data_IF_067823193885
#
_entry.id   IF_067823193885
#
_cell.length_a   1.000
_cell.length_b   1.000
_cell.length_c   1.000
_cell.angle_alpha   90.00
_cell.angle_beta   90.00
_cell.angle_gamma   90.00
#
_symmetry.space_group_name_H-M   'P 1'
#
loop_
_entity.id
_entity.type
_entity.pdbx_description
1 polymer ?
#
# COMPACT_ATOMS: atom_id res chain seq x y z
N UNK A 1 -32.11 10.24 -25.63
CA UNK A 1 -31.91 9.78 -24.30
C UNK A 1 -32.23 11.01 -23.66
N UNK A 2 -33.09 10.94 -22.84
CA UNK A 2 -33.98 11.87 -21.84
C UNK A 2 -32.19 12.83 -20.70
N UNK A 3 -32.53 13.89 -20.98
CA UNK A 3 -31.31 14.49 -19.85
C UNK A 3 -31.15 13.65 -18.18
N UNK A 4 -32.25 13.46 -17.08
CA UNK A 4 -32.64 12.43 -16.67
C UNK A 4 -31.72 11.30 -16.56
N UNK A 5 -32.58 10.53 -17.71
CA UNK A 5 -31.77 9.02 -18.00
C UNK A 5 -30.05 9.20 -18.02
N UNK A 6 -29.66 9.63 -18.52
CA UNK A 6 -28.19 10.18 -18.72
C UNK A 6 -27.80 10.36 -17.27
N UNK A 7 -28.43 11.86 -16.50
CA UNK A 7 -27.97 11.96 -15.32
C UNK A 7 -27.87 10.74 -14.31
N UNK A 8 -29.11 9.65 -14.59
CA UNK A 8 -29.29 8.30 -13.67
C UNK A 8 -28.11 7.33 -14.01
N UNK A 9 -27.67 7.53 -14.78
CA UNK A 9 -26.88 6.08 -15.64
C UNK A 9 -25.11 6.81 -14.95
N UNK A 10 -24.84 7.96 -14.86
CA UNK A 10 -23.66 8.51 -14.27
C UNK A 10 -23.15 7.71 -12.60
N UNK A 11 -22.17 7.48 -12.56
CA UNK A 11 -22.03 6.84 -10.75
C UNK A 11 -21.98 7.81 -10.29
N UNK A 12 -21.55 9.15 -10.39
CA UNK A 12 -21.23 10.10 -9.29
C UNK A 12 -23.33 11.12 -9.33
N UNK A 13 -23.79 11.57 -8.25
CA UNK A 13 -24.48 12.25 -7.73
C UNK A 13 -24.81 13.66 -8.84
N UNK A 14 -25.84 13.78 -9.62
CA UNK A 14 -25.94 15.47 -10.01
C UNK A 14 -26.96 16.18 -9.78
N UNK A 15 -26.57 17.06 -8.99
CA UNK A 15 -28.00 18.08 -8.97
C UNK A 15 -27.51 19.25 -9.60
N UNK A 16 -28.93 19.50 -10.09
CA UNK A 16 -28.73 20.66 -11.15
C UNK A 16 -29.86 22.12 -10.85
N UNK A 17 -29.39 23.39 -10.79
CA UNK A 17 -30.25 24.34 -10.41
C UNK A 17 -30.22 25.62 -11.45
N UNK A 18 -31.46 25.96 -11.83
CA UNK A 18 -31.73 27.05 -12.82
C UNK A 18 -31.48 28.77 -11.78
N UNK A 19 -31.50 29.38 -12.35
CA UNK A 19 -31.24 31.10 -12.70
C UNK A 19 -31.57 31.56 -11.14
N UNK A 20 -33.25 30.88 -10.49
CA UNK A 20 -33.67 30.85 -9.43
C UNK A 20 -33.32 30.35 -8.34
N UNK A 21 -31.90 29.37 -8.49
CA UNK A 21 -31.60 28.81 -7.55
C UNK A 21 -32.26 27.54 -6.93
N UNK A 22 -33.41 27.04 -8.12
CA UNK A 22 -34.14 26.14 -8.11
C UNK A 22 -34.04 25.06 -8.45
N UNK A 23 -33.85 23.75 -8.07
CA UNK A 23 -33.47 22.98 -8.63
C UNK A 23 -34.23 22.18 -9.38
N UNK A 24 -33.64 21.85 -10.90
CA UNK A 24 -34.72 21.12 -11.71
C UNK A 24 -33.76 19.96 -12.11
N UNK A 25 -32.90 19.34 -11.87
CA UNK A 25 -32.89 17.84 -11.73
C UNK A 25 -32.43 17.37 -10.89
N UNK A 26 -32.33 16.48 -10.11
CA UNK A 26 -31.68 15.49 -8.93
C UNK A 26 -31.61 14.05 -9.80
N UNK A 27 -30.27 13.25 -9.62
CA UNK A 27 -30.35 12.05 -10.68
C UNK A 27 -30.40 11.34 -8.95
N UNK A 28 -30.75 9.81 -9.54
CA UNK A 28 -31.25 8.88 -8.70
C UNK A 28 -29.76 8.19 -8.08
N UNK A 29 -28.30 8.58 -8.21
CA UNK A 29 -27.01 8.31 -7.27
C UNK A 29 -27.00 9.41 -6.32
N UNK A 30 -27.29 10.94 -6.51
CA UNK A 30 -27.61 12.62 -5.69
C UNK A 30 -28.56 11.51 -4.58
N UNK A 31 -29.76 11.29 -4.99
CA UNK A 31 -31.16 11.31 -3.94
C UNK A 31 -30.99 10.27 -3.12
N UNK A 32 -30.26 9.28 -3.40
CA UNK A 32 -29.63 8.19 -2.31
C UNK A 32 -28.55 8.66 -1.54
N UNK A 33 -27.63 9.48 -2.25
CA UNK A 33 -26.50 10.31 -1.07
C UNK A 33 -27.12 11.15 -0.45
N UNK A 34 -28.03 12.02 -0.80
CA UNK A 34 -28.56 13.42 0.13
C UNK A 34 -29.63 12.24 0.80
N UNK A 35 -29.74 11.57 0.95
CA UNK A 35 -31.23 10.72 2.03
C UNK A 35 -32.61 11.40 1.44
N UNK A 36 -32.65 11.89 -0.23
CA UNK A 36 -34.04 12.82 -0.38
C UNK A 36 -34.79 11.42 -1.37
N UNK A 37 -36.14 12.39 -1.90
CA UNK A 37 -37.21 11.72 -2.79
C UNK A 37 -36.40 12.62 -3.85
N UNK A 38 -36.12 11.77 -5.45
CA UNK A 38 -35.33 12.84 -6.44
C UNK A 38 -36.89 13.92 -6.91
N UNK A 39 -38.04 13.32 -7.22
CA UNK A 39 -39.22 13.70 -7.25
C UNK A 39 -39.50 15.37 -6.57
N UNK A 40 -39.51 14.43 -5.03
CA UNK A 40 -39.75 15.88 -4.34
C UNK A 40 -38.59 16.79 -4.06
N UNK A 41 -37.46 16.68 -4.57
CA UNK A 41 -36.24 17.54 -4.29
C UNK A 41 -36.71 18.94 -5.54
N UNK A 42 -37.22 18.12 -6.60
CA UNK A 42 -37.56 19.15 -7.98
C UNK A 42 -38.15 20.39 -7.50
N UNK A 43 -37.80 21.79 -7.92
CA UNK A 43 -38.33 22.71 -7.84
C UNK A 43 -37.76 23.25 -5.99
N UNK A 44 -37.86 22.55 -5.13
CA UNK A 44 -36.77 23.50 -4.07
C UNK A 44 -35.71 23.89 -4.28
N UNK A 45 -35.55 24.96 -3.50
CA UNK A 45 -33.90 25.87 -3.47
C UNK A 45 -32.72 24.92 -3.33
N UNK A 46 -31.90 25.08 -3.88
CA UNK A 46 -30.40 24.39 -4.12
C UNK A 46 -30.02 24.45 -2.40
N UNK A 47 -29.96 25.43 -1.43
CA UNK A 47 -29.20 25.30 -0.45
C UNK A 47 -29.77 24.50 0.91
N UNK A 48 -31.57 24.10 -0.32
CA UNK A 48 -32.08 23.17 1.33
C UNK A 48 -32.25 21.80 0.44
N UNK A 49 -32.19 21.39 -0.37
CA UNK A 49 -31.35 20.24 -1.19
C UNK A 49 -29.63 20.01 -0.75
N UNK A 50 -29.13 20.36 -1.48
CA UNK A 50 -27.50 20.52 -0.22
C UNK A 50 -27.47 21.15 0.65
N UNK A 51 -28.16 20.25 1.27
CA UNK A 51 -27.23 20.71 3.26
C UNK A 51 -26.44 20.33 3.40
N UNK A 52 -25.60 20.71 2.57
CA UNK A 52 -23.84 20.16 2.82
C UNK A 52 -23.51 20.95 4.24
N UNK A 53 -22.64 20.72 5.03
CA UNK A 53 -21.87 21.47 6.14
C UNK A 53 -20.39 21.31 5.98
N UNK A 54 -19.51 22.00 6.24
CA UNK A 54 -18.03 22.21 6.87
C UNK A 54 -18.04 21.41 8.31
N UNK A 55 -16.40 21.28 8.65
CA UNK A 55 -16.45 20.83 10.31
C UNK A 55 -16.47 21.87 10.63
N UNK A 56 -17.25 23.20 10.35
CA UNK A 56 -17.29 24.10 11.33
C UNK A 56 -18.93 24.73 11.13
N UNK A 57 -19.63 23.78 10.59
CA UNK A 57 -21.22 23.78 10.47
C UNK A 57 -21.51 24.66 9.27
N UNK A 58 -20.65 25.48 8.72
CA UNK A 58 -21.01 26.02 7.84
C UNK A 58 -21.48 25.32 5.90
N UNK A 59 -22.32 26.41 5.63
CA UNK A 59 -23.21 25.48 4.50
C UNK A 59 -22.07 25.80 3.18
N UNK A 60 -22.43 24.83 2.30
CA UNK A 60 -21.56 24.76 1.10
C UNK A 60 -21.87 25.95 0.51
N UNK A 61 -23.13 26.47 0.18
CA UNK A 61 -23.86 27.21 -1.00
C UNK A 61 -23.54 28.75 0.06
N UNK A 62 -23.59 28.93 1.30
CA UNK A 62 -22.95 30.04 2.04
C UNK A 62 -21.24 30.65 1.59
N UNK A 63 -20.24 29.00 1.82
CA UNK A 63 -19.11 29.80 1.35
C UNK A 63 -18.39 29.07 0.00
N UNK A 64 -19.50 28.56 -0.86
CA UNK A 64 -19.31 28.91 -2.49
C UNK A 64 -19.92 29.96 -3.47
N UNK A 65 -21.04 30.45 -2.39
CA UNK A 65 -21.94 31.48 -3.15
C UNK A 65 -21.85 31.21 -5.20
N UNK A 66 -22.29 30.04 -5.03
CA UNK A 66 -22.11 30.22 -6.82
C UNK A 66 -23.53 31.00 -7.33
N UNK A 67 -24.32 31.69 -7.47
CA UNK A 67 -24.93 32.62 -7.78
C UNK A 67 -24.72 34.06 -7.63
N UNK A 68 -23.66 34.03 -6.39
CA UNK A 68 -22.90 35.12 -6.23
C UNK A 68 -20.73 35.59 -6.27
N UNK A 69 -20.19 36.38 -5.48
CA UNK A 69 -18.83 36.42 -6.29
C UNK A 69 -18.47 36.88 -7.29
N UNK A 70 -17.44 36.29 -7.92
CA UNK A 70 -16.49 36.46 -8.56
C UNK A 70 -17.36 36.00 -10.25
N UNK A 71 -17.63 37.17 -11.06
CA UNK A 71 -18.28 37.52 -11.95
C UNK A 71 -17.80 36.44 -13.40
N UNK A 72 -16.16 35.95 -13.32
CA UNK A 72 -16.12 35.62 -14.14
C UNK A 72 -15.50 33.76 -13.86
N UNK A 73 -16.04 33.68 -12.37
CA UNK A 73 -15.94 32.70 -12.16
C UNK A 73 -16.98 31.23 -12.77
N UNK A 74 -16.57 30.80 -12.83
CA UNK A 74 -17.16 29.31 -14.14
C UNK A 74 -17.29 28.03 -13.26
N UNK A 75 -16.75 27.71 -12.27
CA UNK A 75 -16.43 26.85 -11.28
C UNK A 75 -16.26 26.53 -9.90
N UNK A 76 -16.41 25.57 -9.03
CA UNK A 76 -16.42 25.79 -7.46
C UNK A 76 -15.56 23.87 -7.60
N UNK A 77 -14.04 24.52 -7.69
CA UNK A 77 -13.18 23.09 -7.85
C UNK A 77 -13.73 21.93 -6.43
N UNK A 78 -13.27 20.70 -6.62
CA UNK A 78 -13.96 19.59 -6.02
C UNK A 78 -13.57 19.91 -4.27
N UNK A 79 -14.74 19.66 -3.73
CA UNK A 79 -14.04 19.98 -2.01
C UNK A 79 -14.93 18.17 -0.72
N UNK A 80 -14.30 18.14 -0.08
CA UNK A 80 -14.95 17.98 1.38
C UNK A 80 -15.89 18.67 1.90
N UNK A 81 -16.97 17.76 2.15
CA UNK A 81 -18.39 18.31 2.93
C UNK A 81 -18.85 16.82 3.60
N UNK A 82 -19.67 17.42 4.56
CA UNK A 82 -20.59 16.67 5.43
C UNK A 82 -22.03 16.36 5.19
N UNK A 83 -22.30 15.63 4.90
CA UNK A 83 -23.44 15.26 4.88
C UNK A 83 -24.44 15.28 6.44
N UNK A 84 -25.60 15.79 6.79
CA UNK A 84 -26.42 15.66 7.96
C UNK A 84 -26.15 14.50 8.99
N UNK A 85 -25.80 13.36 8.33
CA UNK A 85 -25.37 12.34 8.72
C UNK A 85 -24.41 11.88 9.35
N UNK A 86 -23.27 13.13 9.46
CA UNK A 86 -21.76 13.14 9.18
C UNK A 86 -20.91 12.33 8.07
N UNK A 87 -21.76 11.79 7.07
CA UNK A 87 -21.19 11.11 5.91
C UNK A 87 -20.12 12.13 5.16
N UNK A 88 -19.01 12.07 4.52
CA UNK A 88 -18.52 13.08 4.05
C UNK A 88 -18.53 12.41 2.72
N UNK A 89 -18.44 13.46 1.95
CA UNK A 89 -18.59 13.40 0.48
C UNK A 89 -18.08 14.77 -0.62
N UNK A 90 -17.51 14.15 -1.47
CA UNK A 90 -16.84 15.25 -2.18
C UNK A 90 -17.52 15.95 -3.59
N UNK A 91 -17.35 17.02 -3.30
CA UNK A 91 -18.42 18.10 -3.87
C UNK A 91 -17.76 19.41 -5.09
N UNK A 92 -18.30 19.15 -6.49
CA UNK A 92 -17.62 19.69 -7.11
C UNK A 92 -18.94 20.65 -7.78
N UNK A 93 -18.73 21.42 -8.30
CA UNK A 93 -19.55 22.41 -9.51
C UNK A 93 -19.34 23.31 -10.79
N UNK A 94 -20.25 22.84 -11.67
CA UNK A 94 -20.21 23.78 -12.58
C UNK A 94 -21.32 25.03 -12.61
N UNK A 95 -20.62 26.16 -13.19
CA UNK A 95 -21.36 27.38 -12.98
C UNK A 95 -21.50 27.94 -14.83
N UNK A 96 -22.62 28.10 -15.14
CA UNK A 96 -22.94 28.41 -16.61
C UNK A 96 -23.42 29.70 -16.31
N UNK A 97 -23.06 30.29 -17.49
CA UNK A 97 -23.58 31.58 -18.05
C UNK A 97 -23.86 31.80 -19.16
N UNK A 98 -24.22 32.59 -19.75
CA UNK A 98 -24.58 32.77 -21.38
C UNK A 98 -23.24 33.75 -22.31
N UNK A 99 -22.42 34.48 -21.25
CA UNK A 99 -21.67 35.33 -21.52
C UNK A 99 -20.47 35.64 -20.14
N UNK A 100 -19.36 36.09 -20.79
CA UNK A 100 -18.70 36.35 -19.13
C UNK A 100 -19.07 38.22 -18.53
N UNK A 101 -19.49 37.63 -17.34
CA UNK A 101 -20.09 38.35 -16.42
C UNK A 101 -21.76 38.39 -16.66
N UNK A 102 -22.20 37.81 -17.72
CA UNK A 102 -23.83 37.61 -17.28
C UNK A 102 -24.55 37.15 -15.90
N UNK A 103 -25.41 37.08 -15.65
CA UNK A 103 -26.38 36.35 -14.77
C UNK A 103 -25.57 34.66 -14.53
N UNK A 104 -25.99 34.17 -13.76
CA UNK A 104 -25.67 32.66 -13.70
C UNK A 104 -27.25 31.94 -14.01
N UNK A 105 -27.01 31.54 -14.95
CA UNK A 105 -28.26 30.12 -15.90
C UNK A 105 -28.54 29.48 -14.92
N UNK A 106 -27.35 28.25 -14.77
CA UNK A 106 -27.65 27.17 -14.41
C UNK A 106 -26.26 26.81 -13.34
N UNK A 107 -26.40 25.97 -12.28
CA UNK A 107 -25.44 25.99 -11.62
C UNK A 107 -25.48 24.08 -11.37
N UNK A 108 -24.22 23.15 -12.25
CA UNK A 108 -24.54 22.18 -11.96
C UNK A 108 -23.66 21.35 -10.76
N UNK A 109 -24.22 20.56 -9.94
CA UNK A 109 -23.40 20.02 -8.44
C UNK A 109 -23.09 18.52 -8.79
N UNK A 110 -22.21 17.98 -8.68
CA UNK A 110 -21.26 16.65 -8.83
C UNK A 110 -20.94 16.35 -7.35
N UNK A 111 -21.61 15.19 -7.00
CA UNK A 111 -21.55 14.49 -5.83
C UNK A 111 -21.04 13.18 -5.51
N UNK A 112 -19.92 13.11 -4.98
CA UNK A 112 -19.00 11.69 -4.83
C UNK A 112 -18.88 11.02 -3.65
N UNK A 113 -19.14 9.89 -3.26
CA UNK A 113 -18.49 9.41 -2.25
C UNK A 113 -17.26 9.71 -1.61
N UNK A 114 -16.96 10.45 -0.26
CA UNK A 114 -15.67 10.31 0.12
C UNK A 114 -15.04 9.25 0.71
N UNK A 115 -15.77 8.33 0.97
CA UNK A 115 -15.26 6.84 1.48
C UNK A 115 -13.91 6.07 0.59
N UNK A 116 -13.88 6.24 -0.14
CA UNK A 116 -12.12 6.41 -0.90
C UNK A 116 -11.16 6.91 -0.29
N UNK A 117 -11.58 8.19 -0.18
CA UNK A 117 -10.26 9.50 0.01
C UNK A 117 -10.40 9.30 1.48
N UNK A 118 -11.42 9.25 2.15
CA UNK A 118 -11.16 8.63 3.94
C UNK A 118 -10.72 7.62 4.40
N UNK A 119 -10.70 6.52 3.19
CA UNK A 119 -9.92 5.20 3.53
C UNK A 119 -8.54 5.60 3.12
N UNK A 120 -8.59 5.99 2.37
CA UNK A 120 -6.85 6.53 1.76
C UNK A 120 -5.85 7.49 3.06
N UNK A 121 -6.68 8.49 3.38
CA UNK A 121 -6.18 9.52 4.14
C UNK A 121 -5.96 8.42 5.40
N UNK A 122 -6.96 7.65 6.28
CA UNK A 122 -6.46 6.41 7.18
C UNK A 122 -5.58 5.53 7.17
N UNK A 123 -5.53 4.92 5.80
CA UNK A 123 -4.54 4.14 5.83
C UNK A 123 -3.17 4.93 5.75
N UNK A 124 -3.17 6.34 4.95
CA UNK A 124 -2.15 7.01 5.51
C UNK A 124 -1.82 7.46 6.59
N UNK A 125 -2.64 7.69 7.44
CA UNK A 125 -2.52 7.94 9.17
C UNK A 125 -2.05 6.54 9.69
N UNK A 126 -2.20 5.56 9.41
CA UNK A 126 -2.38 4.32 10.20
C UNK A 126 -0.80 3.73 9.75
N UNK A 127 -0.15 3.94 8.32
CA UNK A 127 1.05 4.23 8.26
C UNK A 127 1.92 4.49 8.77
N UNK A 128 2.04 6.37 9.37
CA UNK A 128 2.79 7.00 9.73
C UNK A 128 2.74 6.62 10.98
N UNK A 129 1.90 6.20 11.86
CA UNK A 129 1.81 5.99 13.06
C UNK A 129 2.54 4.81 13.59
N UNK A 130 2.30 3.28 12.37
CA UNK A 130 3.18 2.57 12.69
C UNK A 130 4.85 2.96 12.26
N UNK A 131 4.99 2.93 11.25
CA UNK A 131 5.92 3.47 11.45
C UNK A 131 7.52 4.59 12.50
N UNK A 132 6.33 5.62 12.79
CA UNK A 132 6.31 5.98 14.25
C UNK A 132 7.01 4.75 15.22
N UNK A 133 6.10 4.10 15.37
CA UNK A 133 6.42 3.11 16.62
C UNK A 133 7.26 2.29 16.60
N UNK A 134 7.46 2.02 14.87
CA UNK A 134 8.64 0.47 15.14
C UNK A 134 9.53 1.68 14.81
N UNK A 135 10.19 3.00 14.60
CA UNK A 135 10.75 3.53 14.73
C UNK A 135 11.43 3.76 16.29
N UNK A 136 10.80 4.01 16.74
CA UNK A 136 10.82 4.42 18.82
C UNK A 136 11.47 3.65 18.94
N UNK A 137 10.77 2.23 19.46
CA UNK A 137 11.47 1.02 20.07
C UNK A 137 13.06 0.67 19.88
N UNK A 138 13.83 0.71 18.53
CA UNK A 138 15.09 0.50 18.44
C UNK A 138 16.07 1.99 19.12
N UNK A 139 15.19 2.84 18.87
CA UNK A 139 16.07 4.39 19.22
C UNK A 139 15.58 4.54 20.20
N UNK A 140 14.91 3.75 21.45
CA UNK A 140 15.02 4.23 22.42
C UNK A 140 15.84 2.82 23.73
N UNK A 141 15.62 1.89 22.38
CA UNK A 141 16.74 1.04 23.43
C UNK A 141 18.02 1.41 23.71
N UNK A 142 19.01 1.85 21.67
CA UNK A 142 20.24 2.56 21.62
C UNK A 142 20.27 3.82 22.51
N UNK A 143 19.51 4.46 22.98
CA UNK A 143 19.19 6.17 23.90
C UNK A 143 19.57 5.17 25.33
N UNK A 144 18.98 4.28 25.39
CA UNK A 144 18.73 3.87 27.19
C UNK A 144 20.08 3.47 27.16
N UNK A 145 20.66 2.06 26.10
CA UNK A 145 22.11 1.32 26.72
C UNK A 145 23.25 2.22 26.40
N UNK A 146 22.98 3.41 25.48
CA UNK A 146 24.25 4.78 25.61
C UNK A 146 23.70 5.31 26.91
N UNK A 147 23.09 5.87 27.36
CA UNK A 147 23.50 6.42 28.73
C UNK A 147 23.67 6.09 29.61
N UNK A 148 22.78 4.53 29.63
CA UNK A 148 23.73 3.58 30.97
C UNK A 148 25.04 3.75 30.89
N UNK A 149 25.53 3.57 29.57
CA UNK A 149 27.33 3.32 29.57
C UNK A 149 27.28 4.55 29.91
N UNK A 150 27.21 5.39 29.54
CA UNK A 150 27.79 6.86 29.86
C UNK A 150 27.88 7.27 31.40
N UNK A 151 26.79 6.80 31.94
CA UNK A 151 26.43 7.09 33.57
C UNK A 151 26.89 6.35 34.65
N UNK A 152 27.16 5.31 34.04
CA UNK A 152 27.84 4.00 34.83
C UNK A 152 29.02 2.76 34.19
N UNK A 153 29.81 4.05 33.49
CA UNK A 153 31.10 2.92 32.78
C UNK A 153 32.01 2.76 33.84
N UNK A 154 31.94 2.95 34.49
CA UNK A 154 33.24 2.39 36.21
C UNK A 154 32.76 1.25 36.51
N UNK A 155 30.98 1.48 36.33
CA UNK A 155 30.80 0.48 37.70
C UNK A 155 29.85 -0.61 37.02
N UNK A 156 30.26 -0.35 35.20
CA UNK A 156 30.23 -2.40 34.56
C UNK A 156 31.37 -2.72 34.39
N UNK A 157 31.07 -3.97 34.25
CA UNK A 157 32.15 -5.00 33.81
C UNK A 157 32.69 -4.99 32.33
N UNK A 158 33.51 -5.60 31.97
CA UNK A 158 33.57 -5.69 30.38
C UNK A 158 32.45 -6.41 29.66
N UNK A 159 32.06 -7.51 30.63
CA UNK A 159 31.16 -8.49 29.83
C UNK A 159 29.78 -7.61 29.30
N UNK A 160 29.54 -6.97 30.79
CA UNK A 160 28.39 -6.05 30.31
C UNK A 160 28.52 -4.96 29.47
N UNK A 161 29.58 -4.45 29.50
CA UNK A 161 29.68 -3.53 28.38
C UNK A 161 29.77 -3.59 27.00
N UNK A 162 30.26 -4.79 27.00
CA UNK A 162 30.22 -5.68 25.64
C UNK A 162 28.80 -5.83 25.70
N UNK A 163 27.85 -6.32 26.25
CA UNK A 163 26.42 -6.68 25.61
C UNK A 163 25.69 -5.54 25.61
N UNK A 164 26.00 -4.59 26.33
CA UNK A 164 25.36 -3.41 25.78
C UNK A 164 25.49 -2.59 24.23
N UNK A 165 27.23 -2.64 24.35
CA UNK A 165 27.29 -2.31 22.98
C UNK A 165 27.31 -3.00 22.01
N UNK A 166 26.88 -4.36 22.17
CA UNK A 166 26.56 -5.06 21.05
C UNK A 166 25.07 -4.68 20.71
N UNK A 167 23.94 -4.82 21.79
CA UNK A 167 22.62 -4.54 21.77
C UNK A 167 22.53 -3.36 20.83
N UNK A 168 23.31 -1.96 21.20
CA UNK A 168 23.12 -0.65 20.37
C UNK A 168 23.45 -0.91 19.05
N UNK A 169 24.33 -1.58 18.23
CA UNK A 169 24.76 -2.32 17.19
C UNK A 169 23.66 -2.85 16.56
N UNK A 170 23.26 -4.03 16.84
CA UNK A 170 22.06 -4.71 16.91
C UNK A 170 20.83 -3.74 16.48
N UNK A 171 20.45 -2.77 17.48
CA UNK A 171 19.30 -1.74 17.21
C UNK A 171 19.32 -0.68 16.18
N UNK A 172 20.75 -0.53 16.13
CA UNK A 172 21.23 0.58 14.88
C UNK A 172 20.69 -0.04 13.51
N UNK A 173 21.24 -1.40 13.60
CA UNK A 173 21.37 -2.02 12.16
C UNK A 173 20.17 -2.32 11.81
N UNK A 174 19.31 -2.83 12.58
CA UNK A 174 17.45 -2.83 12.66
C UNK A 174 17.19 -1.34 12.54
N UNK A 175 17.37 -0.50 12.45
CA UNK A 175 17.01 0.85 12.21
C UNK A 175 17.51 1.41 11.03
N UNK A 176 18.78 0.81 10.58
CA UNK A 176 18.58 0.89 9.33
C UNK A 176 18.24 -0.12 7.93
N UNK A 177 17.88 -0.65 8.41
CA UNK A 177 17.27 -2.14 7.69
C UNK A 177 16.17 -1.34 7.47
N UNK A 178 15.28 -1.18 8.49
CA UNK A 178 14.11 -0.32 8.49
C UNK A 178 13.77 0.61 7.46
N UNK A 179 14.13 1.94 7.69
CA UNK A 179 14.59 3.24 6.76
C UNK A 179 14.82 3.26 5.66
N UNK A 180 15.72 1.46 5.06
CA UNK A 180 15.41 0.98 3.63
C UNK A 180 14.56 0.62 3.48
N UNK A 181 13.95 -0.48 3.69
CA UNK A 181 12.72 -1.25 3.68
C UNK A 181 11.71 0.27 3.36
N UNK A 182 11.32 1.00 4.54
CA UNK A 182 10.35 2.48 3.89
C UNK A 182 10.94 2.87 2.61
N UNK A 183 11.96 3.16 2.63
CA UNK A 183 12.19 3.95 1.26
C UNK A 183 11.68 2.90 -0.38
N UNK A 184 12.40 1.96 -0.17
CA UNK A 184 11.90 0.82 -1.18
C UNK A 184 9.92 0.72 -1.06
N UNK A 185 9.60 0.71 -0.40
CA UNK A 185 7.81 0.81 -0.12
C UNK A 185 7.46 2.02 -0.55
N UNK A 186 8.46 3.14 -0.25
CA UNK A 186 7.82 4.82 -0.81
C UNK A 186 8.24 4.45 -2.24
N UNK A 187 9.09 3.88 -2.95
CA UNK A 187 9.46 3.69 -4.27
C UNK A 187 8.58 2.71 -5.13
N UNK A 188 8.31 1.75 -4.15
CA UNK A 188 7.05 1.09 -5.22
C UNK A 188 5.74 1.64 -5.34
N UNK A 189 5.19 2.11 -4.03
CA UNK A 189 3.91 2.85 -4.09
C UNK A 189 4.01 3.96 -5.29
N UNK A 190 4.89 4.99 -5.78
CA UNK A 190 4.73 5.81 -6.32
C UNK A 190 5.47 5.60 -7.92
N UNK A 191 5.65 4.34 -7.99
CA UNK A 191 6.44 3.65 -9.15
C UNK A 191 7.48 4.45 -9.74
N UNK A 192 8.45 4.62 -9.28
CA UNK A 192 9.74 5.30 -9.56
C UNK A 192 10.70 4.23 -8.83
N UNK A 193 10.59 2.82 -8.59
CA UNK A 193 11.45 1.92 -8.60
C UNK A 193 11.92 2.07 -9.98
N UNK A 194 13.11 2.07 -9.35
CA UNK A 194 14.53 1.75 -10.43
C UNK A 194 15.15 0.76 -10.45
N UNK A 195 14.81 -0.32 -11.26
CA UNK A 195 16.08 -1.44 -11.75
C UNK A 195 17.02 -1.48 -12.33
N UNK A 196 18.25 -2.28 -12.35
CA UNK A 196 19.40 -2.36 -13.63
C UNK A 196 20.04 -3.99 -13.45
N UNK A 197 18.20 -4.24 -14.19
CA UNK A 197 18.22 -6.21 -14.73
C UNK A 197 19.38 -6.42 -15.44
N UNK A 198 20.31 -7.36 -15.22
CA UNK A 198 21.19 -8.24 -16.12
C UNK A 198 21.04 -9.52 -16.46
N UNK A 199 21.47 -10.45 -16.86
CA UNK A 199 21.90 -11.69 -17.50
C UNK A 199 22.52 -11.99 -16.15
N UNK A 200 21.47 -12.83 -15.09
CA UNK A 200 22.49 -13.48 -13.94
C UNK A 200 21.89 -14.92 -13.73
N UNK A 201 23.11 -15.23 -12.92
CA UNK A 201 23.17 -16.96 -12.13
C UNK A 201 22.46 -16.92 -10.96
N UNK A 202 20.99 -17.78 -11.14
CA UNK A 202 19.98 -17.75 -10.29
C UNK A 202 20.70 -18.46 -9.09
N UNK A 203 21.28 -19.89 -9.38
CA UNK A 203 21.91 -20.71 -8.63
C UNK A 203 22.92 -19.78 -7.53
N UNK A 204 24.01 -19.33 -8.38
CA UNK A 204 25.08 -19.17 -7.68
C UNK A 204 24.35 -17.41 -6.45
N UNK A 205 23.59 -16.84 -6.83
CA UNK A 205 23.15 -15.58 -5.71
C UNK A 205 22.00 -16.58 -4.87
N UNK A 206 21.12 -17.38 -4.88
CA UNK A 206 20.99 -18.35 -4.22
C UNK A 206 21.84 -18.81 -2.94
N UNK A 207 22.98 -19.26 -3.38
CA UNK A 207 23.89 -20.12 -3.00
C UNK A 207 24.39 -19.33 -1.80
N UNK A 208 24.94 -17.78 -1.86
CA UNK A 208 25.50 -16.74 -1.65
C UNK A 208 24.43 -16.73 -0.48
N UNK A 209 23.45 -16.38 -0.49
CA UNK A 209 22.27 -16.01 0.07
C UNK A 209 21.96 -16.87 1.40
N UNK A 210 22.02 -17.91 1.03
CA UNK A 210 21.88 -19.00 1.91
C UNK A 210 22.99 -19.20 2.88
N UNK A 211 23.81 -19.29 2.13
CA UNK A 211 25.18 -19.22 3.00
C UNK A 211 25.36 -17.94 4.32
N UNK A 212 24.86 -17.20 3.77
CA UNK A 212 25.04 -15.59 4.58
C UNK A 212 23.96 -15.91 6.18
N UNK A 213 22.95 -16.22 5.43
CA UNK A 213 21.90 -16.25 6.21
C UNK A 213 21.99 -17.55 7.63
N UNK A 214 22.57 -18.90 6.80
CA UNK A 214 23.09 -19.68 7.26
C UNK A 214 24.02 -19.58 8.62
N UNK A 215 24.82 -18.00 8.55
CA UNK A 215 25.84 -18.08 9.16
C UNK A 215 25.16 -17.34 10.38
N UNK A 216 24.14 -16.99 10.06
CA UNK A 216 23.35 -15.89 11.44
C UNK A 216 22.45 -16.87 12.19
N UNK A 217 22.17 -17.67 11.63
CA UNK A 217 21.03 -18.56 12.43
C UNK A 217 21.79 -20.08 12.61
N UNK A 218 20.96 -20.65 13.90
CA UNK A 218 21.28 -21.96 14.12
C UNK A 218 19.57 -23.39 13.39
N UNK A 219 18.92 -22.70 12.69
CA UNK A 219 18.29 -23.59 12.36
C UNK A 219 19.12 -24.23 10.74
N UNK A 220 18.93 -25.21 10.81
CA UNK A 220 19.35 -25.72 9.01
C UNK A 220 18.56 -25.29 8.32
N UNK A 221 19.30 -24.86 7.41
CA UNK A 221 18.82 -24.90 5.33
C UNK A 221 19.17 -25.22 4.53
N UNK A 222 18.00 -25.89 3.99
CA UNK A 222 18.40 -27.00 3.43
C UNK A 222 18.15 -26.25 1.60
N UNK A 223 19.12 -26.42 0.71
CA UNK A 223 19.07 -25.88 -0.23
C UNK A 223 19.88 -26.96 -1.49
N UNK A 224 18.43 -26.60 -2.56
CA UNK A 224 18.62 -27.79 -3.53
C UNK A 224 18.56 -27.11 -4.86
N UNK A 225 19.51 -27.17 -6.08
CA UNK A 225 19.10 -26.40 -7.40
C UNK A 225 19.13 -27.58 -8.44
N UNK A 226 18.28 -27.37 -9.13
CA UNK A 226 18.17 -27.66 -10.26
C UNK A 226 19.62 -27.98 -10.90
N UNK A 227 20.02 -29.34 -11.93
CA UNK A 227 20.75 -28.66 -12.88
C UNK A 227 20.59 -27.22 -13.87
N UNK A 228 21.23 -27.46 -14.86
CA UNK A 228 21.00 -26.41 -16.24
C UNK A 228 20.13 -25.33 -16.07
N UNK A 229 19.99 -24.52 -14.72
CA UNK A 229 19.21 -23.27 -14.99
C UNK A 229 19.67 -22.50 -15.82
N UNK A 230 18.45 -21.66 -16.40
CA UNK A 230 18.52 -20.63 -17.34
C UNK A 230 19.04 -19.42 -16.06
N UNK A 231 19.68 -18.70 -17.11
CA UNK A 231 20.32 -17.17 -16.74
C UNK A 231 18.92 -16.35 -16.64
N UNK A 232 18.33 -15.42 -15.17
CA UNK A 232 17.36 -14.87 -15.05
C UNK A 232 17.88 -13.02 -15.57
N UNK A 233 16.81 -12.26 -16.19
CA UNK A 233 16.93 -10.88 -16.20
C UNK A 233 16.30 -10.38 -15.06
N UNK A 234 17.62 -9.87 -14.28
CA UNK A 234 17.06 -9.60 -12.77
C UNK A 234 18.00 -8.37 -12.51
N UNK A 235 17.71 -7.31 -11.65
CA UNK A 235 18.40 -6.71 -10.83
C UNK A 235 19.10 -7.29 -9.16
N UNK A 236 20.71 -7.54 -9.54
CA UNK A 236 20.95 -8.78 -8.82
C UNK A 236 21.01 -8.21 -7.03
N UNK A 237 20.93 -7.38 -6.32
CA UNK A 237 20.89 -6.04 -5.39
C UNK A 237 19.28 -6.64 -5.36
N UNK A 238 18.33 -6.53 -5.96
CA UNK A 238 16.87 -6.49 -5.70
C UNK A 238 16.67 -7.64 -5.68
N UNK A 239 17.32 -9.07 -6.22
CA UNK A 239 16.54 -10.08 -6.46
C UNK A 239 17.35 -10.90 -5.16
N UNK A 240 18.75 -10.71 -4.76
CA UNK A 240 19.09 -11.09 -3.71
C UNK A 240 18.17 -10.58 -2.19
N UNK A 241 17.93 -8.95 -2.36
CA UNK A 241 16.88 -8.88 -0.99
C UNK A 241 15.41 -9.32 -1.14
N UNK A 242 14.60 -9.97 -2.05
CA UNK A 242 13.63 -10.59 -2.24
C UNK A 242 14.34 -12.32 -1.84
N UNK A 243 15.14 -12.73 -2.01
CA UNK A 243 15.29 -13.70 -1.57
C UNK A 243 15.58 -13.86 0.14
N UNK A 244 16.58 -13.36 0.23
CA UNK A 244 16.87 -12.53 1.65
C UNK A 244 15.47 -12.88 2.63
N UNK A 245 14.61 -12.03 2.42
CA UNK A 245 13.74 -11.48 3.01
C UNK A 245 12.93 -12.83 3.46
N UNK A 246 12.71 -13.49 1.81
CA UNK A 246 12.08 -15.13 2.42
C UNK A 246 12.82 -16.18 2.66
N UNK A 247 13.78 -16.48 2.79
CA UNK A 247 14.78 -16.98 3.71
C UNK A 247 14.54 -16.92 5.39
N UNK A 248 14.89 -15.40 5.75
CA UNK A 248 14.84 -15.20 6.72
C UNK A 248 13.37 -14.98 7.24
N UNK A 249 12.43 -15.15 6.39
CA UNK A 249 11.10 -15.35 7.39
C UNK A 249 10.54 -16.37 7.44
N UNK A 250 11.58 -17.97 6.50
CA UNK A 250 11.46 -18.95 6.69
C UNK A 250 11.81 -19.34 8.10
N UNK A 251 13.23 -18.79 8.51
CA UNK A 251 14.11 -18.79 9.87
C UNK A 251 13.22 -18.83 10.94
N UNK A 252 12.55 -17.47 10.70
CA UNK A 252 12.10 -16.76 11.67
C UNK A 252 10.36 -16.70 12.71
N UNK A 253 9.71 -17.46 11.05
CA UNK A 253 8.49 -18.50 11.53
C UNK A 253 8.06 -19.65 11.43
N UNK A 254 9.47 -20.21 11.10
CA UNK A 254 9.21 -21.45 10.94
C UNK A 254 9.27 -22.09 12.07
N UNK A 255 9.59 -23.71 12.36
CA UNK A 255 9.60 -24.07 13.57
C UNK A 255 10.91 -25.30 13.37
N UNK A 256 11.00 -25.54 12.36
CA UNK A 256 12.27 -26.43 11.60
C UNK A 256 13.26 -26.31 11.07
N UNK A 257 13.73 -27.19 9.85
CA UNK A 257 14.23 -26.75 8.82
C UNK A 257 13.69 -25.65 7.74
N UNK A 258 14.60 -24.52 7.28
CA UNK A 258 14.02 -24.06 6.45
C UNK A 258 14.23 -24.83 4.97
N UNK A 259 13.95 -25.22 3.44
CA UNK A 259 14.15 -25.62 2.61
C UNK A 259 14.18 -24.28 1.40
N UNK A 260 15.28 -24.26 0.76
CA UNK A 260 15.36 -23.71 -0.65
C UNK A 260 15.64 -24.52 -1.58
N UNK A 261 14.63 -24.52 -2.64
CA UNK A 261 14.73 -25.12 -3.84
C UNK A 261 14.77 -24.33 -5.26
N UNK A 262 15.31 -24.12 -6.27
CA UNK A 262 15.65 -23.42 -7.63
C UNK A 262 15.72 -24.71 -8.41
N UNK A 263 14.45 -24.36 -9.16
CA UNK A 263 13.80 -24.98 -10.50
C UNK A 263 14.08 -24.17 -11.86
N UNK A 264 14.50 -24.43 -12.44
CA UNK A 264 13.85 -23.90 -13.74
C UNK A 264 12.15 -23.89 -14.23
N UNK A 265 11.82 -23.17 -15.27
CA UNK A 265 10.43 -22.93 -15.67
C UNK A 265 10.45 -23.03 -16.95
N UNK A 266 10.15 -23.96 -17.42
CA UNK A 266 9.64 -24.13 -18.77
C UNK A 266 8.65 -23.30 -19.59
N UNK A 267 8.74 -23.05 -20.63
CA UNK A 267 7.95 -21.89 -21.46
C UNK A 267 6.80 -22.68 -21.79
N UNK A 268 5.20 -22.25 -21.31
CA UNK A 268 4.30 -22.93 -21.48
C UNK A 268 3.81 -24.09 -20.25
N UNK A 269 4.42 -23.84 -19.07
CA UNK A 269 3.83 -24.66 -17.59
C UNK A 269 3.01 -23.91 -17.28
N UNK A 270 2.18 -23.44 -17.33
CA UNK A 270 0.80 -22.84 -16.51
C UNK A 270 1.05 -21.15 -16.88
N UNK A 271 1.01 -20.34 -16.29
CA UNK A 271 1.24 -18.39 -16.78
C UNK A 271 2.26 -18.18 -16.67
N UNK A 272 3.08 -18.97 -15.88
CA UNK A 272 4.67 -18.62 -15.66
C UNK A 272 5.68 -18.55 -17.37
N UNK A 273 6.52 -16.88 -16.98
CA UNK A 273 7.21 -16.90 -18.35
C UNK A 273 8.31 -18.07 -17.77
N UNK A 274 9.39 -18.31 -19.04
CA UNK A 274 10.41 -19.08 -19.03
C UNK A 274 11.17 -18.81 -18.11
N UNK A 275 12.01 -19.23 -17.18
CA UNK A 275 13.07 -18.79 -16.19
C UNK A 275 13.17 -19.67 -15.36
N UNK A 276 13.01 -19.16 -14.17
CA UNK A 276 13.65 -19.82 -12.50
C UNK A 276 12.41 -19.39 -12.03
N UNK A 277 12.28 -20.41 -11.02
CA UNK A 277 11.44 -20.67 -9.75
C UNK A 277 11.93 -20.75 -8.35
N UNK A 278 12.18 -20.05 -7.51
CA UNK A 278 12.35 -19.95 -6.43
C UNK A 278 11.39 -20.20 -5.42
N UNK A 279 11.72 -21.23 -4.17
CA UNK A 279 10.74 -22.05 -3.14
C UNK A 279 11.34 -21.88 -2.35
N UNK A 280 10.58 -21.38 -0.70
CA UNK A 280 11.15 -21.05 -0.04
C UNK A 280 9.88 -21.47 1.27
N UNK A 281 10.40 -23.07 1.38
CA UNK A 281 9.73 -23.87 2.82
C UNK A 281 9.78 -23.76 3.97
N UNK A 282 8.86 -23.71 4.96
CA UNK A 282 8.68 -23.55 6.37
C UNK A 282 8.06 -24.72 6.82
N UNK A 283 8.29 -24.88 8.04
CA UNK A 283 7.58 -25.55 9.04
C UNK A 283 7.06 -25.21 10.07
N UNK A 284 6.73 -24.08 9.59
CA UNK A 284 5.96 -23.20 11.09
C UNK A 284 4.46 -23.45 10.69
N UNK A 285 3.08 -22.76 11.32
CA UNK A 285 2.30 -22.74 11.21
C UNK A 285 1.29 -22.82 10.06
N UNK A 286 2.12 -22.05 8.88
CA UNK A 286 1.89 -22.06 8.11
C UNK A 286 1.06 -20.71 7.21
N UNK A 287 -0.15 -20.74 6.55
CA UNK A 287 -0.72 -19.05 6.49
C UNK A 287 -2.06 -19.65 5.89
N UNK A 288 -3.09 -19.26 6.12
CA UNK A 288 -4.73 -19.60 6.42
C UNK A 288 -4.70 -18.79 4.77
N UNK A 289 -5.66 -19.78 3.96
CA UNK A 289 -5.75 -19.49 2.32
C UNK A 289 -6.54 -18.08 2.70
N UNK A 290 -7.36 -17.49 3.75
CA UNK A 290 -8.18 -16.43 3.65
C UNK A 290 -7.01 -15.23 3.56
N UNK A 291 -5.86 -15.65 4.24
CA UNK A 291 -4.47 -14.49 4.81
C UNK A 291 -3.89 -14.31 4.15
N UNK A 292 -3.60 -15.59 2.96
CA UNK A 292 -2.59 -15.25 1.65
C UNK A 292 -2.29 -14.07 0.99
N UNK A 293 -3.12 -13.79 0.74
CA UNK A 293 -3.59 -12.39 -0.14
C UNK A 293 -2.82 -11.02 0.97
N UNK A 294 -3.39 -10.85 2.64
CA UNK A 294 -3.09 -10.22 3.49
C UNK A 294 -1.78 -9.96 3.96
N UNK A 295 -1.37 -11.13 3.59
CA UNK A 295 -0.08 -10.76 4.10
C UNK A 295 1.13 -10.53 3.02
N UNK A 296 0.78 -9.92 1.89
CA UNK A 296 1.63 -9.03 1.05
C UNK A 296 1.45 -7.38 1.32
N UNK A 297 0.11 -7.11 2.39
CA UNK A 297 0.22 -5.71 2.56
C UNK A 297 0.64 -5.47 3.33
N UNK A 298 1.39 -3.90 3.90
CA UNK A 298 1.93 -3.29 3.96
C UNK A 298 2.08 -3.31 5.76
N UNK A 299 2.69 -3.49 6.61
CA UNK A 299 2.68 -3.67 8.50
C UNK A 299 1.86 -5.19 8.50
N UNK A 300 1.37 -6.01 7.85
CA UNK A 300 1.03 -6.78 8.03
C UNK A 300 2.42 -7.81 9.14
N UNK A 301 1.61 -8.48 10.37
CA UNK A 301 2.01 -9.44 11.26
C UNK A 301 1.00 -10.45 11.72
N UNK A 302 1.70 -11.25 11.39
CA UNK A 302 0.98 -13.01 12.08
C UNK A 302 1.34 -13.47 13.12
N UNK A 303 1.24 -13.20 14.19
CA UNK A 303 1.25 -13.57 15.29
C UNK A 303 2.62 -12.50 16.18
N UNK A 304 3.54 -13.03 17.48
CA UNK A 304 3.93 -12.26 18.23
C UNK A 304 5.21 -12.38 17.74
N UNK A 305 6.31 -13.13 16.65
CA UNK A 305 7.12 -13.32 16.29
C UNK A 305 7.60 -11.86 15.23
N UNK A 306 8.05 -11.22 16.22
CA UNK A 306 8.30 -9.58 15.39
C UNK A 306 9.15 -9.83 14.22
N UNK A 307 8.46 -8.78 13.02
CA UNK A 307 9.20 -8.11 11.86
C UNK A 307 8.41 -6.81 11.68
N UNK A 308 9.36 -5.96 11.08
CA UNK A 308 8.62 -4.76 10.14
C UNK A 308 7.18 -5.11 9.37
N UNK A 309 6.72 -6.19 9.14
CA UNK A 309 5.48 -6.52 8.11
C UNK A 309 5.78 -5.79 6.78
N UNK A 310 6.92 -5.28 6.76
CA UNK A 310 7.14 -4.97 4.85
C UNK A 310 8.09 -5.78 4.36
N UNK A 311 8.74 -6.75 5.10
CA UNK A 311 9.51 -7.82 4.05
C UNK A 311 8.59 -8.20 3.07
N UNK A 312 7.36 -8.50 3.26
CA UNK A 312 6.83 -9.58 2.07
C UNK A 312 6.00 -8.70 1.63
N UNK A 313 5.78 -7.02 1.87
CA UNK A 313 5.20 -6.18 0.11
C UNK A 313 6.01 -5.77 -0.16
N UNK A 314 7.34 -5.81 0.33
CA UNK A 314 8.46 -5.27 -0.80
C UNK A 314 8.75 -7.09 -1.99
N UNK A 315 8.96 -7.71 -1.46
CA UNK A 315 8.80 -9.27 -2.15
C UNK A 315 7.54 -8.93 -3.14
N UNK A 316 7.05 -8.75 -2.88
CA UNK A 316 5.47 -8.74 -3.64
C UNK A 316 5.78 -7.87 -4.96
N UNK A 317 6.51 -6.53 -4.31
CA UNK A 317 6.50 -5.32 -5.30
C UNK A 317 7.97 -5.33 -6.02
N UNK A 318 8.92 -5.94 -5.98
CA UNK A 318 10.15 -6.12 -6.87
C UNK A 318 9.78 -7.67 -7.50
N UNK A 319 9.18 -8.41 -7.19
CA UNK A 319 9.35 -9.56 -8.11
C UNK A 319 7.88 -9.30 -9.25
N UNK A 320 7.25 -8.39 -8.82
CA UNK A 320 6.08 -7.72 -9.98
C UNK A 320 7.05 -6.87 -11.33
N UNK A 321 7.61 -6.21 -9.94
CA UNK A 321 8.23 -5.07 -10.79
C UNK A 321 9.79 -5.85 -12.06
N UNK A 322 10.17 -6.88 -11.78
CA UNK A 322 10.50 -7.82 -12.50
C UNK A 322 10.20 -8.47 -13.46
N UNK A 323 8.70 -8.24 -13.70
CA UNK A 323 7.79 -9.24 -14.50
C UNK A 323 7.30 -10.54 -13.93
N UNK A 324 7.97 -11.12 -12.63
CA UNK A 324 7.79 -12.23 -12.17
C UNK A 324 6.04 -12.45 -11.33
N UNK A 325 6.21 -13.80 -10.24
CA UNK A 325 5.11 -13.77 -9.96
C UNK A 325 5.50 -14.33 -8.57
N UNK A 326 4.59 -13.98 -7.35
CA UNK A 326 4.70 -14.52 -5.95
C UNK A 326 3.47 -15.18 -5.67
N UNK A 327 3.99 -16.24 -4.79
CA UNK A 327 2.56 -17.07 -4.41
C UNK A 327 2.77 -17.46 -2.98
N UNK A 328 1.67 -17.91 -2.30
CA UNK A 328 1.59 -18.88 -0.92
C UNK A 328 1.36 -19.52 -0.80
N UNK A 329 1.28 -20.98 -0.56
CA UNK A 329 0.87 -22.00 -0.14
C UNK A 329 1.44 -22.82 0.75
N UNK A 330 0.74 -24.04 1.27
CA UNK A 330 1.22 -24.80 2.62
C UNK A 330 1.95 -25.69 1.69
N UNK A 331 3.05 -25.52 3.35
CA UNK A 331 4.63 -26.06 2.81
C UNK A 331 4.09 -28.06 2.77
N UNK A 332 4.77 -28.96 2.14
CA UNK A 332 4.59 -30.47 2.44
C UNK A 332 5.09 -30.74 3.76
N UNK A 333 4.49 -31.11 4.37
CA UNK A 333 4.85 -31.63 5.76
C UNK A 333 4.08 -30.77 6.88
N UNK A 334 3.70 -29.47 6.57
CA UNK A 334 3.19 -28.36 7.19
C UNK A 334 4.12 -27.33 7.28
N UNK A 335 3.40 -26.25 7.82
CA UNK A 335 4.19 -24.56 7.15
C UNK A 335 3.96 -23.86 6.44
N UNK A 336 4.57 -22.74 5.35
CA UNK A 336 4.06 -21.85 4.63
C UNK A 336 4.91 -22.56 3.22
N UNK A 337 4.79 -22.77 1.87
CA UNK A 337 5.61 -22.31 1.02
C UNK A 337 5.59 -20.89 0.29
N UNK A 338 6.79 -20.38 -0.03
CA UNK A 338 6.36 -18.96 -0.32
C UNK A 338 6.87 -19.41 -2.31
N UNK A 339 6.24 -18.78 -3.19
CA UNK A 339 7.30 -19.15 -4.41
C UNK A 339 7.46 -17.78 -5.56
N UNK A 340 8.46 -17.40 -6.15
CA UNK A 340 8.33 -16.52 -6.90
C UNK A 340 8.77 -17.37 -8.32
N UNK A 341 8.45 -16.59 -9.17
CA UNK A 341 9.03 -17.09 -10.38
C UNK A 341 10.05 -15.41 -11.12
N UNK A 342 11.01 -15.69 -11.94
CA UNK A 342 12.05 -14.89 -12.38
C UNK A 342 12.07 -14.92 -14.07
N UNK A 343 11.42 -14.22 -14.86
CA UNK A 343 11.81 -14.25 -15.97
C UNK A 343 13.30 -14.84 -16.68
N UNK A 344 13.37 -15.80 -17.76
CA UNK A 344 14.62 -15.47 -18.53
C UNK A 344 14.93 -14.27 -19.42
N UNK A 345 14.19 -13.66 -19.27
CA UNK A 345 14.34 -12.79 -20.54
C UNK A 345 12.91 -11.34 -20.00
N UNK A 346 14.14 -9.77 -20.41
CA UNK A 346 13.22 -8.93 -19.87
C UNK A 346 11.65 -8.52 -21.11
N UNK A 347 10.77 -8.98 -19.93
CA UNK A 347 9.44 -8.78 -20.49
C UNK A 347 8.87 -7.50 -20.52
N UNK A 348 9.49 -6.14 -19.93
CA UNK A 348 9.61 -5.10 -20.30
C UNK A 348 9.92 -4.07 -21.62
N UNK A 349 10.63 -4.75 -22.30
CA UNK A 349 11.28 -4.10 -23.35
C UNK A 349 10.62 -4.38 -24.60
N UNK A 350 9.12 -4.53 -24.36
CA UNK A 350 8.39 -4.19 -25.70
C UNK A 350 7.31 -2.92 -25.88
#
# INVERSE_FOLDING_TARGET
MDAQALADSLPDGVVVADADQRVVLVSAPAARMLGLDAPGAVGRPLPEVLALRDQDGRAWTACNRPYGGIATRTAVPEQSWLLPDGTEVLVAARIHRDGVREPVRQVAVTIRSGRGRARLDRERSDLVATVAHELRSPLTGVKGFVQALLNRWDKLNDEQKKLMLTTVAADSDRLSRLIAELLDVARIDTGRLQLYPRPSDAGVLVTRIVESVAAGTARPIDLSLDDDLPAVHVDPDKFTQVVTNLVENGVRHGDGSVRVHVEAVAEGQGSDPAGVRVTVDDQGEGVPEEMRRRVFTKFWKGGARGGSGLGLYIVHGLVRAHGGTVTIADAPGGGARLVTTWPAEDLRAD
#
